data_IF_611063809685
#
_entry.id   IF_611063809685
#
_cell.length_a   1.000
_cell.length_b   1.000
_cell.length_c   1.000
_cell.angle_alpha   90.00
_cell.angle_beta   90.00
_cell.angle_gamma   90.00
#
_symmetry.space_group_name_H-M   'P 1'
#
loop_
_entity.id
_entity.type
_entity.pdbx_description
1 polymer ?
#
# COMPACT_ATOMS: atom_id res chain seq x y z
N UNK A 1 -47.39 17.24 76.97
CA UNK A 1 -48.33 18.30 77.11
C UNK A 1 -48.63 18.88 75.68
N UNK A 2 -49.11 18.81 75.03
CA UNK A 2 -50.84 19.38 74.15
C UNK A 2 -50.32 20.69 73.26
N UNK A 3 -51.08 20.43 72.49
CA UNK A 3 -50.83 21.13 70.37
C UNK A 3 -51.29 22.08 70.31
N UNK A 4 -52.04 22.45 69.54
CA UNK A 4 -51.72 21.99 68.21
C UNK A 4 -52.46 23.82 67.09
N UNK A 5 -51.86 23.91 66.31
CA UNK A 5 -52.70 24.59 65.86
C UNK A 5 -53.09 25.00 63.61
N UNK A 6 -53.49 24.15 62.86
CA UNK A 6 -53.73 24.63 61.39
C UNK A 6 -55.17 25.45 61.51
N UNK A 7 -55.40 26.54 60.71
CA UNK A 7 -54.80 26.48 59.19
C UNK A 7 -54.97 28.17 58.91
N UNK A 8 -55.53 28.46 57.76
CA UNK A 8 -56.61 28.13 56.88
C UNK A 8 -55.63 28.39 55.31
N UNK A 9 -56.29 27.88 54.77
CA UNK A 9 -56.81 27.81 53.22
C UNK A 9 -57.41 29.50 52.81
N UNK A 10 -56.09 29.36 51.55
CA UNK A 10 -56.56 30.61 50.07
C UNK A 10 -56.25 29.90 48.83
N UNK A 11 -57.11 30.39 47.96
CA UNK A 11 -57.46 29.92 46.48
C UNK A 11 -56.39 30.30 45.39
N UNK A 12 -56.48 29.58 44.24
CA UNK A 12 -56.67 29.87 42.89
C UNK A 12 -54.82 30.63 42.55
N UNK A 13 -54.76 29.06 41.73
CA UNK A 13 -53.41 29.93 40.97
C UNK A 13 -53.41 28.64 39.75
N UNK A 14 -54.28 28.49 38.88
CA UNK A 14 -53.73 28.05 37.64
C UNK A 14 -52.55 28.43 37.21
N UNK A 15 -51.53 27.09 37.29
CA UNK A 15 -50.16 27.38 36.48
C UNK A 15 -50.12 26.68 35.66
N UNK A 16 -49.66 26.20 34.36
CA UNK A 16 -49.59 25.49 33.26
C UNK A 16 -48.61 24.85 33.20
N UNK A 17 -48.25 23.29 32.77
CA UNK A 17 -47.17 22.95 33.10
C UNK A 17 -46.61 22.63 31.56
N UNK A 18 -46.06 23.79 31.44
CA UNK A 18 -44.96 23.41 30.53
C UNK A 18 -44.32 22.32 29.98
N UNK A 19 -45.12 21.21 29.51
CA UNK A 19 -43.83 19.99 29.19
C UNK A 19 -42.67 20.70 28.48
N UNK A 20 -41.78 20.60 28.69
CA UNK A 20 -40.28 20.84 28.22
C UNK A 20 -40.25 19.25 27.03
N UNK A 21 -40.33 19.61 25.72
CA UNK A 21 -40.32 18.06 25.10
C UNK A 21 -38.87 18.11 24.85
N UNK A 22 -38.03 17.14 25.24
CA UNK A 22 -36.34 16.66 25.56
C UNK A 22 -36.67 15.88 23.92
N UNK A 23 -36.09 16.90 23.41
CA UNK A 23 -35.61 16.80 21.86
C UNK A 23 -34.56 15.96 22.01
N UNK A 24 -34.84 14.57 22.23
CA UNK A 24 -33.62 13.28 21.87
C UNK A 24 -33.07 13.44 20.90
N UNK A 25 -31.81 14.09 20.46
CA UNK A 25 -31.00 14.38 19.46
C UNK A 25 -30.90 12.86 18.70
N UNK A 26 -31.23 12.12 18.03
CA UNK A 26 -31.17 10.80 17.58
C UNK A 26 -30.51 11.21 16.53
N UNK A 27 -28.26 11.03 17.13
CA UNK A 27 -27.46 11.16 16.28
C UNK A 27 -27.84 10.23 15.44
N UNK A 28 -28.43 11.01 13.98
CA UNK A 28 -28.53 10.01 12.51
C UNK A 28 -27.04 9.87 12.29
N UNK A 29 -26.52 8.08 12.54
CA UNK A 29 -25.70 7.29 12.12
C UNK A 29 -25.34 7.75 10.72
N UNK A 30 -24.70 8.96 9.85
CA UNK A 30 -24.50 8.99 8.37
C UNK A 30 -24.18 7.75 8.14
N UNK A 31 -25.05 7.09 7.24
CA UNK A 31 -24.63 5.79 6.31
C UNK A 31 -23.55 6.48 5.63
N UNK A 32 -22.21 5.51 5.57
CA UNK A 32 -21.75 5.76 5.08
C UNK A 32 -21.55 6.39 3.32
N UNK A 33 -21.34 7.47 2.75
CA UNK A 33 -21.77 8.06 1.61
C UNK A 33 -20.59 7.25 0.89
N UNK A 34 -21.48 6.61 -0.16
CA UNK A 34 -20.46 5.72 -0.96
C UNK A 34 -19.50 6.88 -1.37
N UNK A 35 -17.92 6.64 -1.39
CA UNK A 35 -16.78 7.43 -1.93
C UNK A 35 -16.88 7.08 -3.09
N UNK A 36 -18.08 8.08 -4.21
CA UNK A 36 -17.87 7.88 -5.60
C UNK A 36 -17.18 8.77 -6.27
N UNK A 37 -16.02 7.73 -6.69
CA UNK A 37 -14.85 8.18 -7.51
C UNK A 37 -13.94 9.44 -7.09
N UNK A 38 -13.69 9.92 -5.71
CA UNK A 38 -12.26 10.45 -5.28
C UNK A 38 -11.17 10.12 -5.64
N UNK A 39 -10.00 10.71 -6.30
CA UNK A 39 -9.11 9.96 -6.60
C UNK A 39 -8.27 9.95 -5.04
N UNK A 40 -8.29 8.23 -4.74
CA UNK A 40 -7.55 8.34 -3.50
C UNK A 40 -5.97 8.09 -3.43
N UNK A 41 -5.40 8.44 -4.74
CA UNK A 41 -4.28 8.07 -4.78
C UNK A 41 -3.31 9.53 -3.98
N UNK A 42 -2.26 9.72 -3.24
CA UNK A 42 -1.58 10.08 -2.76
C UNK A 42 -2.29 10.21 -0.88
N UNK A 43 -3.00 10.02 -0.90
CA UNK A 43 -4.09 9.39 0.29
C UNK A 43 -3.69 8.84 1.44
N UNK A 44 -3.80 9.33 2.75
CA UNK A 44 -3.42 8.16 3.57
C UNK A 44 -4.75 7.51 3.83
N UNK A 45 -4.38 6.34 4.44
CA UNK A 45 -5.90 5.62 4.26
C UNK A 45 -5.10 4.49 5.50
N UNK A 46 -6.74 4.35 6.41
CA UNK A 46 -7.02 3.13 7.06
C UNK A 46 -8.24 2.11 7.30
N UNK A 47 -7.95 1.13 7.38
CA UNK A 47 -8.90 -0.31 7.73
C UNK A 47 -8.67 -1.24 8.37
N UNK A 48 -9.72 -2.28 8.21
CA UNK A 48 -9.72 -3.63 8.87
C UNK A 48 -8.72 -4.33 8.11
N UNK A 49 -8.15 -5.34 8.35
CA UNK A 49 -7.84 -6.41 7.76
C UNK A 49 -8.43 -7.53 8.43
N UNK A 50 -9.16 -8.70 7.43
CA UNK A 50 -9.67 -10.03 8.00
C UNK A 50 -9.18 -11.07 7.19
N UNK A 51 -8.47 -11.76 7.63
CA UNK A 51 -8.34 -13.61 6.83
C UNK A 51 -8.96 -14.33 7.42
N UNK A 52 -9.92 -15.00 7.00
CA UNK A 52 -10.42 -16.50 7.78
C UNK A 52 -11.12 -16.06 8.93
N UNK A 53 -10.64 -16.84 10.12
CA UNK A 53 -11.09 -16.80 11.78
C UNK A 53 -9.86 -16.08 12.28
N UNK A 54 -9.25 -15.17 11.76
CA UNK A 54 -8.01 -14.24 12.66
C UNK A 54 -8.59 -13.12 13.32
N UNK A 55 -8.15 -12.59 14.17
CA UNK A 55 -9.09 -11.05 14.76
C UNK A 55 -8.69 -10.00 13.68
N UNK A 56 -9.25 -9.27 13.23
CA UNK A 56 -9.28 -7.81 12.42
C UNK A 56 -8.08 -7.00 13.31
N UNK A 57 -6.77 -7.13 12.07
CA UNK A 57 -6.10 -6.72 12.04
C UNK A 57 -6.26 -4.86 11.37
N UNK A 58 -5.28 -3.92 12.18
CA UNK A 58 -5.69 -2.32 11.86
C UNK A 58 -4.51 -1.91 10.99
N UNK A 59 -4.87 -1.94 9.47
CA UNK A 59 -3.72 -1.38 8.47
C UNK A 59 -4.09 -0.03 8.20
N UNK A 60 -2.93 0.55 8.31
CA UNK A 60 -2.85 2.25 7.96
C UNK A 60 -1.72 2.62 6.71
N UNK A 61 -1.88 3.17 5.94
CA UNK A 61 -1.05 3.25 4.19
C UNK A 61 -1.02 4.32 4.05
N UNK A 62 -0.86 4.82 2.77
CA UNK A 62 -0.46 5.25 1.47
C UNK A 62 -0.71 4.74 0.06
N UNK A 63 -1.46 5.55 -0.28
CA UNK A 63 -2.37 5.08 -1.73
C UNK A 63 -1.29 5.59 -2.44
N UNK A 64 -0.58 4.61 -2.94
CA UNK A 64 0.69 5.22 -4.43
C UNK A 64 0.33 5.32 -5.49
N UNK A 65 -0.69 4.45 -6.02
CA UNK A 65 -0.93 4.47 -7.46
C UNK A 65 -2.64 3.76 -7.60
N UNK A 66 -3.34 4.17 -8.45
CA UNK A 66 -4.11 3.40 -8.90
C UNK A 66 -3.96 2.66 -10.35
N UNK A 67 -3.98 1.28 -10.92
CA UNK A 67 -3.63 0.26 -11.89
C UNK A 67 -4.68 0.94 -12.74
N UNK A 68 -4.05 1.49 -13.95
CA UNK A 68 -4.57 2.11 -15.41
C UNK A 68 -5.12 0.93 -16.24
N UNK A 69 -4.93 -0.30 -16.05
CA UNK A 69 -5.47 -1.72 -16.62
C UNK A 69 -6.26 -2.53 -15.80
N UNK A 70 -6.36 -1.84 -14.47
CA UNK A 70 -7.17 -2.76 -13.70
C UNK A 70 -7.45 -1.14 -12.74
N UNK A 71 -8.61 -0.62 -12.69
CA UNK A 71 -8.88 0.86 -11.76
C UNK A 71 -9.64 0.22 -10.78
N UNK A 72 -9.82 -1.17 -10.41
CA UNK A 72 -10.15 -1.55 -9.09
C UNK A 72 -8.99 -1.69 -8.29
N UNK A 73 -7.91 -1.94 -8.57
CA UNK A 73 -6.45 -2.33 -8.18
C UNK A 73 -5.98 -0.99 -7.73
N UNK A 74 -5.85 -0.90 -6.13
CA UNK A 74 -4.63 0.15 -5.67
C UNK A 74 -3.38 -0.27 -5.72
N UNK A 75 -2.42 0.13 -5.80
CA UNK A 75 -1.09 -0.07 -5.21
C UNK A 75 -0.66 1.00 -3.56
N UNK A 76 -0.38 0.28 -2.88
CA UNK A 76 -0.12 0.61 -1.62
C UNK A 76 0.86 0.47 -0.63
N UNK A 77 1.57 1.30 0.22
CA UNK A 77 2.50 1.09 1.02
C UNK A 77 1.53 0.91 2.33
N UNK A 78 1.85 -0.05 3.20
CA UNK A 78 1.51 0.54 4.92
C UNK A 78 2.53 0.45 5.53
N UNK A 79 2.02 0.63 6.63
CA UNK A 79 3.00 1.16 7.73
C UNK A 79 4.12 0.43 8.28
N UNK A 80 5.02 0.18 8.44
CA UNK A 80 5.77 -1.35 9.30
C UNK A 80 5.75 -2.40 8.29
N UNK A 81 5.56 -2.16 7.00
CA UNK A 81 5.39 -3.53 6.27
C UNK A 81 6.52 -3.26 5.04
N UNK A 82 7.43 -3.80 4.66
CA UNK A 82 8.55 -3.58 3.97
C UNK A 82 8.41 -3.63 1.98
N UNK A 83 7.07 -4.77 2.15
CA UNK A 83 6.70 -5.07 0.83
C UNK A 83 5.61 -4.02 0.16
N UNK A 84 5.51 -3.77 -0.88
CA UNK A 84 3.94 -2.94 -1.88
C UNK A 84 2.92 -4.19 -1.67
N UNK A 85 1.66 -3.76 -1.87
CA UNK A 85 0.27 -4.16 -1.38
C UNK A 85 0.04 -3.88 -2.96
N UNK A 86 -0.88 -4.74 -3.59
CA UNK A 86 -1.72 -4.89 -5.15
C UNK A 86 -3.13 -5.05 -3.83
N UNK A 87 -4.47 -4.14 -3.63
CA UNK A 87 -5.45 -4.62 -3.19
C UNK A 87 -6.49 -3.64 -3.99
N UNK A 88 -7.91 -4.33 -4.29
CA UNK A 88 -9.24 -3.93 -4.89
C UNK A 88 -9.59 -3.56 -3.47
N UNK A 89 -9.46 -2.23 -2.68
CA UNK A 89 -9.75 -1.47 -1.61
C UNK A 89 -11.27 -1.80 -1.12
N UNK A 90 -12.03 -1.56 -2.75
CA UNK A 90 -13.59 -1.87 -2.73
C UNK A 90 -13.69 -3.18 -2.92
N UNK A 91 -13.79 -3.52 -3.09
CA UNK A 91 -14.06 -5.20 -3.70
C UNK A 91 -13.64 -6.26 -2.79
N UNK A 92 -12.35 -6.22 -2.31
CA UNK A 92 -11.71 -7.16 -1.26
C UNK A 92 -12.49 -7.28 -0.16
N UNK A 93 -13.70 -8.67 0.33
CA UNK A 93 -14.10 -8.52 1.43
C UNK A 93 -13.57 -8.49 3.08
N UNK A 94 -12.05 -8.84 2.42
CA UNK A 94 -10.92 -8.38 3.82
C UNK A 94 -10.89 -7.27 4.30
N UNK A 95 -11.08 -6.25 3.37
CA UNK A 95 -11.28 -4.77 3.42
C UNK A 95 -12.20 -4.71 4.45
N UNK A 96 -12.29 -4.06 5.66
CA UNK A 96 -13.35 -3.72 6.55
C UNK A 96 -13.30 -2.13 7.10
N UNK A 97 -14.17 -1.39 6.60
CA UNK A 97 -13.93 0.14 7.48
C UNK A 97 -13.19 1.31 6.88
N UNK A 98 -12.86 0.92 5.37
CA UNK A 98 -12.11 1.46 4.92
C UNK A 98 -12.51 3.31 5.09
N UNK A 99 -11.25 4.21 5.35
CA UNK A 99 -11.44 5.51 5.53
C UNK A 99 -10.09 6.15 4.77
N UNK A 100 -10.56 7.35 4.49
CA UNK A 100 -9.09 8.31 3.95
C UNK A 100 -9.08 9.03 5.24
N UNK A 101 -8.07 8.92 5.76
CA UNK A 101 -7.28 9.96 6.53
C UNK A 101 -7.08 11.31 6.36
N UNK A 102 -6.81 12.69 7.59
CA UNK A 102 -6.55 14.11 6.92
C UNK A 102 -5.23 13.94 6.68
N UNK A 103 -4.29 12.91 7.36
CA UNK A 103 -3.06 13.40 7.14
C UNK A 103 -2.51 13.63 5.66
N UNK A 104 -1.19 13.96 5.50
CA UNK A 104 -0.40 14.58 4.05
C UNK A 104 1.00 13.46 4.44
N UNK A 105 1.07 12.76 2.94
CA UNK A 105 2.68 12.39 2.99
C UNK A 105 3.16 13.87 2.84
N UNK A 106 4.25 13.39 3.89
CA UNK A 106 5.61 14.57 3.56
C UNK A 106 6.47 14.47 2.52
N UNK A 107 6.82 15.35 1.96
CA UNK A 107 7.66 15.78 0.59
C UNK A 107 8.68 16.32 1.24
N UNK A 108 9.62 15.41 1.70
CA UNK A 108 11.42 15.82 2.29
C UNK A 108 11.78 16.20 1.18
N UNK A 109 12.96 17.44 1.26
CA UNK A 109 14.00 17.21 -0.09
C UNK A 109 14.94 16.26 -0.51
N UNK A 110 14.99 15.74 -1.50
CA UNK A 110 16.37 14.50 -1.74
C UNK A 110 17.00 15.19 -2.97
N UNK A 111 18.23 14.32 -2.50
CA UNK A 111 19.64 14.57 -3.97
C UNK A 111 18.73 14.21 -4.86
N UNK A 112 18.06 14.65 -6.23
CA UNK A 112 17.91 14.23 -7.02
C UNK A 112 18.83 13.21 -8.06
N UNK A 113 20.22 14.18 -8.18
CA UNK A 113 21.41 13.34 -9.11
C UNK A 113 21.53 11.92 -8.48
N UNK A 114 21.72 12.01 -7.07
CA UNK A 114 22.09 10.67 -6.52
C UNK A 114 20.50 9.88 -6.64
N UNK A 115 19.67 9.86 -6.72
CA UNK A 115 18.32 9.46 -6.43
C UNK A 115 18.52 8.61 -7.91
N UNK A 116 18.52 9.15 -9.25
CA UNK A 116 18.55 8.86 -10.65
C UNK A 116 19.44 8.26 -10.77
N UNK A 117 20.91 8.42 -9.90
CA UNK A 117 22.03 7.23 -10.41
C UNK A 117 21.61 5.67 -9.69
N UNK A 118 20.31 5.73 -8.92
CA UNK A 118 19.99 4.50 -8.49
C UNK A 118 19.56 3.40 -9.00
N UNK A 119 18.16 4.09 -9.78
CA UNK A 119 17.38 3.52 -10.61
C UNK A 119 18.19 2.57 -11.95
N UNK A 120 17.72 1.40 -11.80
CA UNK A 120 18.02 0.83 -12.94
C UNK A 120 19.45 -0.18 -12.32
N UNK A 121 19.84 0.07 -10.74
CA UNK A 121 21.28 -0.46 -10.89
C UNK A 121 21.00 -1.39 -9.95
N UNK A 122 21.93 -2.38 -10.12
CA UNK A 122 22.24 -3.73 -9.16
C UNK A 122 22.68 -3.36 -7.93
N UNK A 123 22.45 -3.41 -7.10
CA UNK A 123 22.74 -3.36 -5.60
C UNK A 123 22.84 -4.81 -4.73
N UNK A 124 24.03 -4.62 -3.54
CA UNK A 124 23.93 -5.12 -2.44
C UNK A 124 23.55 -4.16 -1.23
N UNK A 125 22.53 -4.86 -0.63
CA UNK A 125 21.72 -4.39 0.41
C UNK A 125 21.67 -5.33 1.75
N UNK A 126 22.76 -4.71 3.03
CA UNK A 126 22.56 -5.29 4.21
C UNK A 126 21.30 -4.85 4.89
N UNK A 127 20.91 -6.05 5.53
CA UNK A 127 19.98 -6.42 6.45
C UNK A 127 20.20 -6.81 7.68
N UNK A 128 20.03 -6.56 8.96
CA UNK A 128 20.16 -6.50 10.16
C UNK A 128 19.66 -7.61 10.82
N UNK A 129 20.25 -8.87 10.72
CA UNK A 129 18.90 -9.83 11.26
C UNK A 129 19.28 -10.11 13.09
N UNK A 130 18.34 -11.22 13.31
CA UNK A 130 18.16 -11.39 14.68
C UNK A 130 20.11 -11.67 15.26
N UNK A 131 20.06 -11.15 16.23
CA UNK A 131 21.04 -11.23 17.38
C UNK A 131 22.40 -10.45 16.57
N UNK A 132 22.36 -9.54 15.52
CA UNK A 132 22.85 -8.55 15.12
C UNK A 132 23.95 -8.87 13.77
N UNK A 133 23.34 -10.25 13.29
CA UNK A 133 23.88 -10.58 12.28
C UNK A 133 23.46 -10.09 10.67
N UNK A 134 24.64 -10.20 9.96
CA UNK A 134 23.91 -9.25 8.66
C UNK A 134 24.21 -10.03 7.78
N UNK A 135 23.24 -9.92 6.89
CA UNK A 135 22.77 -10.82 5.35
C UNK A 135 22.55 -10.12 4.55
N UNK A 136 23.43 -10.11 3.40
CA UNK A 136 23.62 -8.61 2.37
C UNK A 136 22.46 -9.85 1.27
N UNK A 137 21.55 -9.02 0.82
CA UNK A 137 20.69 -9.51 -0.73
C UNK A 137 21.09 -8.41 -1.69
N UNK A 138 21.17 -9.35 -2.54
CA UNK A 138 21.12 -8.86 -3.96
C UNK A 138 20.06 -8.37 -4.46
N UNK A 139 20.01 -7.43 -5.22
CA UNK A 139 18.22 -6.88 -5.68
C UNK A 139 18.57 -5.62 -6.86
N UNK A 140 17.91 -5.36 -7.35
CA UNK A 140 17.31 -4.03 -8.38
C UNK A 140 16.84 -2.79 -7.93
N UNK A 141 17.21 -2.07 -8.21
CA UNK A 141 16.38 -0.56 -7.55
C UNK A 141 15.89 -0.04 -8.94
N UNK A 142 14.26 -0.17 -8.72
CA UNK A 142 13.58 -0.08 -10.26
C UNK A 142 12.91 0.78 -10.58
N UNK A 143 12.46 1.73 -9.78
CA UNK A 143 12.19 3.24 -9.75
C UNK A 143 12.30 4.24 -8.34
N UNK A 144 11.83 5.48 -8.63
CA UNK A 144 11.50 6.16 -7.48
C UNK A 144 9.90 5.78 -7.35
N UNK A 145 9.38 5.60 -5.95
CA UNK A 145 8.04 5.49 -5.46
C UNK A 145 7.22 6.68 -6.03
N UNK A 146 6.00 6.33 -6.36
CA UNK A 146 5.43 7.46 -7.10
C UNK A 146 4.58 7.85 -5.36
N UNK A 147 4.17 9.35 -5.56
CA UNK A 147 3.80 10.16 -3.90
C UNK A 147 5.04 10.36 -3.00
N UNK A 148 5.57 9.38 -2.64
CA UNK A 148 6.77 9.06 -1.72
C UNK A 148 8.01 9.35 -2.30
N UNK A 149 8.82 10.60 -2.75
CA UNK A 149 9.46 10.60 -3.74
C UNK A 149 11.14 10.65 -3.04
N UNK A 150 10.86 10.07 -1.65
CA UNK A 150 12.36 10.26 -1.08
C UNK A 150 12.54 8.47 -1.10
N UNK A 151 11.19 7.36 -1.65
CA UNK A 151 11.04 5.95 -1.28
C UNK A 151 11.44 5.26 -2.82
N UNK A 152 12.18 4.16 -2.72
CA UNK A 152 12.26 3.12 -4.52
C UNK A 152 11.86 2.08 -3.88
N UNK A 153 11.47 1.78 -5.29
CA UNK A 153 10.95 0.35 -5.37
C UNK A 153 11.90 -0.36 -5.81
N UNK A 154 12.18 -1.41 -5.15
CA UNK A 154 13.13 -2.45 -5.63
C UNK A 154 12.93 -3.88 -5.28
N UNK A 155 13.24 -4.58 -5.97
CA UNK A 155 13.12 -6.37 -5.74
C UNK A 155 14.53 -7.19 -5.19
N UNK A 156 14.28 -8.12 -5.00
CA UNK A 156 15.55 -9.08 -4.72
C UNK A 156 15.67 -10.40 -5.02
N UNK A 157 17.07 -10.80 -6.03
CA UNK A 157 16.89 -12.52 -6.03
C UNK A 157 16.41 -13.40 -4.82
N UNK A 158 16.39 -13.70 -3.92
CA UNK A 158 16.19 -13.94 -3.27
C UNK A 158 13.95 -14.46 -2.83
N UNK A 159 13.84 -13.21 -3.05
CA UNK A 159 12.25 -12.69 -3.25
C UNK A 159 12.08 -11.92 -4.35
N UNK A 160 11.22 -12.31 -5.12
CA UNK A 160 10.84 -11.64 -6.01
C UNK A 160 9.72 -10.76 -6.05
N UNK A 161 9.43 -10.12 -4.88
CA UNK A 161 8.59 -8.98 -4.16
C UNK A 161 8.95 -7.84 -4.20
N UNK A 162 7.67 -6.67 -4.61
CA UNK A 162 8.26 -5.74 -4.88
C UNK A 162 8.33 -4.98 -3.62
N UNK A 163 9.60 -4.45 -2.88
CA UNK A 163 9.69 -3.57 -1.76
C UNK A 163 9.99 -2.28 -2.04
N UNK A 164 9.75 -1.38 -0.77
CA UNK A 164 9.68 -0.11 -0.88
C UNK A 164 10.70 0.64 0.54
N UNK A 165 12.10 1.32 0.05
CA UNK A 165 12.99 1.47 1.03
C UNK A 165 13.15 2.81 0.99
N UNK A 166 13.90 3.38 1.56
CA UNK A 166 14.57 5.06 1.59
C UNK A 166 15.92 4.97 1.40
N UNK A 167 16.73 4.12 -0.41
CA UNK A 167 17.47 3.47 -0.04
C UNK A 167 18.77 4.79 -0.11
N UNK A 168 18.24 6.07 0.01
CA UNK A 168 19.68 7.16 0.29
C UNK A 168 20.21 6.83 1.24
N UNK A 169 19.48 6.84 2.44
CA UNK A 169 20.50 6.80 3.58
C UNK A 169 20.98 5.26 3.60
N UNK A 170 20.31 4.29 3.21
CA UNK A 170 21.23 2.90 3.19
C UNK A 170 22.45 3.10 2.84
N UNK A 171 22.85 4.00 1.21
CA UNK A 171 23.59 4.24 0.49
C UNK A 171 24.75 5.30 1.79
N UNK A 172 24.32 6.24 2.43
CA UNK A 172 25.07 6.76 3.03
C UNK A 172 25.59 5.93 4.01
N UNK A 173 24.68 5.58 4.74
CA UNK A 173 25.26 4.63 5.90
C UNK A 173 26.01 3.16 5.89
N UNK A 174 26.16 2.93 4.55
CA UNK A 174 27.09 1.42 3.73
C UNK A 174 26.19 0.42 3.86
N UNK A 175 25.41 0.71 4.41
CA UNK A 175 24.74 -0.31 4.13
C UNK A 175 23.65 -0.78 2.95
N UNK A 176 23.81 -0.29 1.67
CA UNK A 176 23.87 -0.14 0.24
C UNK A 176 24.61 -0.18 -0.61
N UNK A 177 25.30 -0.78 -1.13
CA UNK A 177 26.05 -0.78 -2.51
C UNK A 177 25.75 -1.40 -4.06
N UNK A 178 26.59 -0.41 -4.59
CA UNK A 178 26.20 -0.60 -5.92
C UNK A 178 26.85 -1.54 -6.27
N UNK A 179 25.90 -2.66 -6.71
CA UNK A 179 27.10 -3.84 -7.71
C UNK A 179 27.67 -3.21 -9.60
N UNK A 180 28.52 -3.48 -9.82
CA UNK A 180 28.79 -3.67 -11.30
C UNK A 180 28.46 -4.29 -12.25
N UNK A 181 27.84 -3.58 -13.10
CA UNK A 181 26.99 -4.54 -13.98
C UNK A 181 27.47 -5.80 -14.35
N UNK A 182 28.84 -5.87 -14.75
CA UNK A 182 29.28 -7.29 -15.28
C UNK A 182 29.08 -8.50 -14.19
N UNK A 183 28.81 -7.89 -12.85
CA UNK A 183 28.85 -8.98 -11.80
C UNK A 183 27.47 -9.57 -11.94
N UNK A 184 26.52 -8.49 -11.69
CA UNK A 184 25.14 -9.18 -11.66
C UNK A 184 24.10 -9.70 -12.83
N UNK A 185 24.03 -10.88 -12.87
CA UNK A 185 22.93 -11.49 -13.87
C UNK A 185 21.24 -11.43 -13.44
N UNK A 186 20.82 -10.34 -13.56
CA UNK A 186 18.90 -10.26 -13.50
C UNK A 186 18.86 -11.24 -14.90
N UNK A 187 18.05 -12.36 -14.96
CA UNK A 187 17.51 -12.68 -15.66
C UNK A 187 17.08 -12.17 -16.87
N UNK A 188 17.47 -11.07 -17.82
CA UNK A 188 16.99 -10.31 -18.70
C UNK A 188 17.57 -10.78 -20.05
N UNK A 189 16.64 -10.77 -21.12
CA UNK A 189 17.26 -10.91 -22.31
C UNK A 189 17.68 -9.60 -22.53
N UNK A 190 18.82 -9.35 -23.13
CA UNK A 190 19.13 -8.57 -24.04
C UNK A 190 18.84 -8.32 -24.92
N UNK A 191 17.60 -7.19 -25.19
CA UNK A 191 16.97 -6.86 -26.65
C UNK A 191 17.78 -5.93 -27.14
N UNK A 192 17.73 -6.43 -28.67
CA UNK A 192 18.51 -5.64 -29.65
C UNK A 192 17.57 -4.27 -29.44
N UNK A 193 18.63 -2.97 -29.90
CA UNK A 193 18.13 -1.69 -29.33
C UNK A 193 17.18 -1.49 -30.91
N UNK A 194 15.82 -1.62 -31.12
CA UNK A 194 14.98 -1.68 -32.41
C UNK A 194 13.81 -2.41 -32.56
N UNK A 195 13.73 -3.53 -31.29
CA UNK A 195 12.91 -3.95 -31.59
C UNK A 195 11.39 -3.40 -30.75
N UNK A 196 10.36 -2.93 -31.26
CA UNK A 196 9.29 -2.52 -30.94
C UNK A 196 8.65 -3.68 -30.69
N UNK A 197 8.30 -3.52 -29.09
CA UNK A 197 8.01 -5.01 -28.15
C UNK A 197 6.52 -4.40 -27.76
N UNK A 198 5.35 -5.10 -28.00
CA UNK A 198 3.95 -4.20 -28.07
C UNK A 198 4.69 -4.95 -26.20
N UNK A 199 3.62 -3.66 -25.14
CA UNK A 199 3.96 -3.92 -24.05
C UNK A 199 3.06 -4.87 -23.91
N UNK A 200 3.33 -5.96 -22.31
CA UNK A 200 2.46 -6.61 -21.96
C UNK A 200 1.57 -6.45 -20.75
N UNK A 201 1.67 -4.98 -20.32
CA UNK A 201 1.00 -4.07 -19.46
C UNK A 201 -0.44 -4.20 -20.17
N UNK A 202 -1.33 -5.32 -18.90
CA UNK A 202 -2.51 -5.53 -19.32
C UNK A 202 -3.14 -7.41 -19.68
N UNK A 203 -2.24 -7.67 -20.23
CA UNK A 203 -2.35 -9.54 -20.90
C UNK A 203 -1.85 -9.72 -19.63
N UNK A 204 -2.93 -10.76 -19.47
CA UNK A 204 -3.24 -12.33 -18.54
C UNK A 204 -1.91 -13.01 -18.82
N UNK A 205 -1.28 -13.34 -17.42
CA UNK A 205 -0.22 -14.21 -17.39
C UNK A 205 -0.72 -15.71 -16.72
N UNK A 206 -0.07 -16.61 -16.81
CA UNK A 206 -0.54 -17.94 -15.94
C UNK A 206 0.94 -18.32 -15.37
N UNK A 207 1.28 -18.66 -14.54
CA UNK A 207 2.45 -18.90 -14.09
C UNK A 207 2.45 -20.57 -13.01
N UNK A 208 3.27 -21.74 -13.71
CA UNK A 208 3.44 -22.86 -12.95
C UNK A 208 4.37 -22.61 -11.65
N UNK A 209 3.55 -23.46 -10.71
CA UNK A 209 4.52 -23.43 -9.40
C UNK A 209 4.97 -24.83 -9.42
N UNK A 210 6.17 -24.68 -8.40
CA UNK A 210 7.10 -26.17 -8.67
C UNK A 210 6.50 -27.42 -8.34
N UNK A 211 4.81 -27.12 -7.12
CA UNK A 211 3.91 -27.99 -7.15
C UNK A 211 2.77 -28.92 -8.53
N UNK A 212 3.29 -28.26 -9.49
CA UNK A 212 2.72 -28.13 -10.61
C UNK A 212 1.48 -27.54 -10.41
N UNK A 213 0.75 -27.04 -9.78
CA UNK A 213 -0.53 -26.30 -10.02
C UNK A 213 -0.53 -24.52 -10.82
N UNK A 214 -1.25 -24.24 -11.09
CA UNK A 214 -1.09 -23.12 -11.90
C UNK A 214 -1.84 -21.62 -11.32
N UNK A 215 -0.85 -20.66 -11.14
CA UNK A 215 -1.55 -19.31 -10.68
C UNK A 215 -1.83 -18.10 -11.97
N UNK A 216 -2.73 -17.87 -11.94
CA UNK A 216 -2.82 -16.20 -13.10
C UNK A 216 -3.09 -15.25 -12.23
N UNK A 217 -2.28 -14.23 -13.08
CA UNK A 217 -2.20 -13.01 -12.78
C UNK A 217 -2.31 -12.07 -14.18
N UNK A 218 -2.00 -10.32 -13.74
CA UNK A 218 -2.28 -9.73 -14.83
C UNK A 218 -0.61 -8.80 -15.02
N UNK A 219 -0.12 -8.04 -15.80
CA UNK A 219 0.93 -7.69 -15.86
C UNK A 219 0.35 -6.02 -16.05
N UNK A 220 0.86 -5.55 -14.63
CA UNK A 220 0.44 -4.06 -14.48
C UNK A 220 1.20 -3.04 -14.33
N UNK A 221 2.57 -3.52 -14.48
CA UNK A 221 3.38 -2.10 -15.05
C UNK A 221 4.48 -2.80 -16.30
N UNK A 222 5.56 -2.03 -16.65
CA UNK A 222 6.84 -2.07 -17.27
C UNK A 222 7.80 -1.25 -16.88
N UNK A 223 8.54 -1.87 -16.41
CA UNK A 223 9.66 -0.85 -15.40
C UNK A 223 10.50 -0.27 -16.67
N UNK A 224 10.48 1.49 -17.28
CA UNK A 224 11.31 1.79 -17.58
C UNK A 224 12.32 1.89 -17.82
N UNK A 225 13.13 1.68 -16.91
CA UNK A 225 14.77 1.45 -16.66
C UNK A 225 15.13 0.22 -16.75
N UNK A 226 14.40 -0.84 -16.81
CA UNK A 226 14.34 -2.25 -17.63
C UNK A 226 13.32 -2.82 -18.01
N UNK A 227 13.30 -2.57 -19.22
CA UNK A 227 11.56 -2.90 -20.02
C UNK A 227 11.40 -4.31 -20.52
N UNK A 228 12.51 -5.44 -20.13
CA UNK A 228 11.98 -6.31 -19.49
C UNK A 228 11.21 -6.96 -18.19
N UNK A 229 11.29 -6.17 -17.67
CA UNK A 229 11.09 -6.17 -15.81
C UNK A 229 9.17 -5.66 -16.17
N UNK A 230 8.61 -6.48 -15.58
CA UNK A 230 7.27 -6.19 -15.16
C UNK A 230 6.57 -6.53 -13.72
N UNK A 231 6.12 -5.94 -13.52
CA UNK A 231 5.11 -6.13 -11.94
C UNK A 231 4.42 -6.91 -12.40
N UNK A 232 3.79 -8.05 -11.42
CA UNK A 232 2.72 -8.72 -11.96
C UNK A 232 1.70 -9.11 -10.81
N UNK A 233 0.52 -8.71 -11.04
CA UNK A 233 -0.17 -9.17 -9.59
C UNK A 233 -1.25 -10.40 -9.67
N UNK A 234 -0.49 -11.43 -8.94
CA UNK A 234 -1.56 -12.57 -9.03
C UNK A 234 -2.81 -12.74 -8.77
N UNK A 235 -3.66 -13.25 -9.05
CA UNK A 235 -5.29 -13.32 -8.34
C UNK A 235 -5.33 -14.09 -6.86
N UNK A 236 -4.19 -14.79 -6.46
CA UNK A 236 -4.02 -15.76 -5.24
C UNK A 236 -3.57 -14.84 -4.21
N UNK A 237 -3.25 -13.70 -4.15
CA UNK A 237 -2.11 -13.02 -3.35
C UNK A 237 -1.99 -11.36 -3.52
N UNK A 238 -1.94 -10.78 -2.49
CA UNK A 238 -2.06 -9.73 -2.41
C UNK A 238 -0.68 -8.68 -2.46
N UNK A 239 0.73 -9.25 -2.57
CA UNK A 239 1.75 -8.39 -2.92
C UNK A 239 1.50 -8.87 -4.33
N UNK A 240 2.87 -7.72 -5.06
CA UNK A 240 3.19 -6.99 -6.18
C UNK A 240 4.36 -7.88 -6.61
N UNK A 241 4.88 -8.94 -7.67
CA UNK A 241 5.55 -9.76 -8.12
C UNK A 241 6.54 -9.02 -9.21
N UNK A 242 7.89 -8.80 -9.03
CA UNK A 242 8.80 -8.54 -10.21
C UNK A 242 9.46 -9.71 -10.73
N UNK A 243 9.18 -9.48 -12.01
CA UNK A 243 10.04 -11.10 -13.01
C UNK A 243 10.75 -10.13 -14.32
N UNK A 244 11.30 -10.71 -15.13
CA UNK A 244 12.10 -10.36 -16.05
C UNK A 244 11.57 -11.64 -16.88
N UNK A 245 11.15 -11.19 -17.75
CA UNK A 245 10.62 -12.13 -18.80
C UNK A 245 12.09 -12.16 -20.17
N UNK A 246 12.35 -13.55 -20.20
CA UNK A 246 13.01 -13.56 -21.21
C UNK A 246 12.32 -14.49 -22.29
N UNK A 247 12.69 -13.85 -23.37
CA UNK A 247 11.65 -14.62 -25.03
C UNK A 247 12.37 -15.48 -25.00
N UNK A 248 11.83 -16.39 -24.92
CA UNK A 248 12.91 -17.84 -25.39
C UNK A 248 12.12 -18.05 -26.98
N UNK A 249 13.71 -18.40 -27.59
CA UNK A 249 13.39 -18.74 -28.78
C UNK A 249 12.30 -19.47 -29.44
#
# INVERSE_FOLDING_TARGET
MSPPTMPPMGVDGVSAYLMKKRHTHRKQRRKPTFLTRRNIVGCRIQHGWKEGNEPVEQWKGTVLEQVSVKPTLYIIKYDGKDSVYGLELHRDKRVLALEILPERVPTPRIDSRLADSLIGKAVGHVFEGEHGTKDEWKGMVLARAPVMDTWFYITYEKDPVLYMYTLLDDYKDGDLRIIPDSNYYFPTAEREPGEVVDSLVGKQVEHAKDDGSKRTGIFIHQVVAKPSVYFIKFDDDIHIYVYGLVKTP
#
